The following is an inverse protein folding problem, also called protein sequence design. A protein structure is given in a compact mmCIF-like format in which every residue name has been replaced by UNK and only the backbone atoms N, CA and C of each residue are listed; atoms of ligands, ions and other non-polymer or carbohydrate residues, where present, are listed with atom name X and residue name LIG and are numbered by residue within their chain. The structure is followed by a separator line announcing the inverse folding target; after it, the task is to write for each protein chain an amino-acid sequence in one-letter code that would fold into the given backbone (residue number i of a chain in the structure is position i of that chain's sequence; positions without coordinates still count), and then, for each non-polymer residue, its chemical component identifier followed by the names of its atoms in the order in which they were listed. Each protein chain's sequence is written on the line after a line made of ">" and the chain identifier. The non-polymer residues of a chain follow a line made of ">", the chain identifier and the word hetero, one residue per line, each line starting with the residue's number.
data_IF_346860182306
#
_entry.id   IF_346860182306
#
_cell.length_a   1.000
_cell.length_b   1.000
_cell.length_c   1.000
_cell.angle_alpha   90.00
_cell.angle_beta   90.00
_cell.angle_gamma   90.00
#
_symmetry.space_group_name_H-M   'P 1'
#
loop_
_entity.id
_entity.type
_entity.pdbx_description
1 polymer ?
#
# COMPACT_ATOMS: atom_id res chain seq x y z
N UNK A 1 34.43 60.92 10.09
CA UNK A 1 33.99 60.51 8.68
C UNK A 1 34.32 58.96 8.48
N UNK A 2 33.69 58.10 8.01
CA UNK A 2 33.69 56.98 7.51
C UNK A 2 34.32 55.79 7.87
N UNK A 3 33.42 54.68 8.62
CA UNK A 3 34.14 53.47 9.23
C UNK A 3 33.94 52.27 7.82
N UNK A 4 34.49 51.52 7.21
CA UNK A 4 34.09 50.50 6.03
C UNK A 4 34.53 49.44 7.01
N UNK A 5 34.82 48.38 7.76
CA UNK A 5 34.74 47.11 7.53
C UNK A 5 33.83 46.50 7.04
N UNK A 6 34.79 45.56 6.03
CA UNK A 6 34.38 44.80 4.45
C UNK A 6 34.22 43.57 5.54
N UNK A 7 32.51 43.49 5.72
CA UNK A 7 32.34 42.08 6.59
C UNK A 7 31.72 41.02 4.97
N UNK A 8 32.48 39.72 4.86
CA UNK A 8 32.19 38.77 3.66
C UNK A 8 31.36 37.75 4.19
N UNK A 9 30.01 37.99 3.76
CA UNK A 9 29.04 36.97 4.27
C UNK A 9 28.98 35.96 3.41
N UNK A 10 29.23 34.55 3.61
CA UNK A 10 29.37 33.28 3.60
C UNK A 10 27.83 32.82 3.25
N UNK A 11 27.58 32.70 1.15
CA UNK A 11 26.32 32.15 1.54
C UNK A 11 25.93 30.73 1.97
N UNK A 12 25.28 30.38 3.07
CA UNK A 12 24.62 29.38 3.44
C UNK A 12 23.69 28.74 2.19
N UNK A 13 24.42 27.76 1.17
CA UNK A 13 23.79 26.60 0.77
C UNK A 13 23.37 26.17 1.74
N UNK A 14 21.22 26.11 1.43
CA UNK A 14 20.45 25.63 2.07
C UNK A 14 20.94 24.15 1.41
N UNK A 15 21.23 23.62 2.10
CA UNK A 15 21.11 21.66 2.16
C UNK A 15 20.03 21.58 2.38
N UNK A 16 18.63 21.20 1.37
CA UNK A 16 17.81 20.44 1.77
C UNK A 16 17.98 19.61 3.02
N UNK A 17 16.57 19.42 3.94
CA UNK A 17 16.46 18.52 4.62
C UNK A 17 16.33 16.94 4.13
N UNK A 18 17.30 16.20 4.02
CA UNK A 18 17.12 14.96 3.61
C UNK A 18 16.86 14.26 4.92
N UNK A 19 15.83 14.45 5.60
CA UNK A 19 15.66 13.85 6.94
C UNK A 19 13.66 13.50 6.99
N UNK A 20 12.96 13.53 5.97
CA UNK A 20 11.86 13.23 5.94
C UNK A 20 11.43 11.64 5.58
N UNK A 21 12.76 10.69 5.62
CA UNK A 21 12.86 8.99 4.96
C UNK A 21 12.64 8.15 6.24
N UNK A 22 13.21 8.29 7.11
CA UNK A 22 12.88 7.20 8.19
C UNK A 22 12.04 7.24 9.14
N UNK A 23 11.81 8.27 9.55
CA UNK A 23 10.58 8.21 10.91
C UNK A 23 9.12 7.68 10.25
N UNK A 24 9.13 8.24 9.02
CA UNK A 24 7.98 7.81 8.46
C UNK A 24 7.76 6.50 8.06
N UNK A 25 8.96 6.07 8.11
CA UNK A 25 8.99 4.01 7.54
C UNK A 25 8.79 3.40 8.68
N UNK A 26 9.61 3.68 9.80
CA UNK A 26 9.71 3.11 11.24
C UNK A 26 8.48 3.19 11.95
N UNK A 27 7.29 4.04 11.77
CA UNK A 27 6.39 4.19 12.23
C UNK A 27 5.24 3.31 11.51
N UNK A 28 5.78 3.09 10.09
CA UNK A 28 4.49 2.46 9.32
C UNK A 28 4.65 1.38 9.62
N UNK A 29 5.85 0.79 9.43
CA UNK A 29 6.25 -0.76 10.23
C UNK A 29 5.59 -1.03 11.44
N UNK A 30 5.40 -0.65 12.08
CA UNK A 30 4.89 -0.38 13.36
C UNK A 30 3.58 -0.25 13.71
N UNK A 31 2.78 0.33 13.06
CA UNK A 31 1.30 0.18 12.45
C UNK A 31 1.00 -1.27 11.74
N UNK A 32 1.65 -1.40 10.64
CA UNK A 32 1.44 -2.96 10.08
C UNK A 32 1.17 -3.79 11.06
N UNK A 33 2.55 -4.48 11.63
CA UNK A 33 2.44 -5.03 12.94
C UNK A 33 1.62 -5.09 13.79
N UNK A 34 1.01 -3.46 14.34
CA UNK A 34 0.07 -3.87 15.10
C UNK A 34 -1.10 -4.30 14.56
N UNK A 35 -1.76 -4.02 13.13
CA UNK A 35 -2.64 -4.90 13.16
C UNK A 35 -2.61 -6.00 12.46
N UNK A 36 -1.42 -6.42 12.38
CA UNK A 36 -0.96 -7.32 12.11
C UNK A 36 -1.10 -8.79 12.99
N UNK A 37 -1.29 -8.06 14.49
CA UNK A 37 -1.57 -8.72 15.84
C UNK A 37 -3.32 -8.55 16.18
N UNK A 38 -3.41 -7.63 16.10
CA UNK A 38 -5.01 -6.97 15.99
C UNK A 38 -6.31 -8.60 16.04
N UNK A 39 -7.39 -8.40 16.54
CA UNK A 39 -8.07 -9.85 16.25
C UNK A 39 -8.93 -9.68 14.66
N UNK A 40 -9.67 -10.32 14.12
CA UNK A 40 -10.02 -10.33 12.47
C UNK A 40 -10.58 -9.55 12.29
N UNK A 41 -12.00 -9.10 13.17
CA UNK A 41 -12.92 -8.14 13.09
C UNK A 41 -12.44 -6.53 13.12
N UNK A 42 -11.66 -6.34 13.96
CA UNK A 42 -11.01 -4.88 14.58
C UNK A 42 -10.21 -4.90 13.04
N UNK A 43 -9.26 -5.80 12.25
CA UNK A 43 -8.20 -5.44 11.23
C UNK A 43 -9.03 -5.31 10.15
N UNK A 44 -9.99 -6.31 10.12
CA UNK A 44 -10.77 -5.18 8.75
C UNK A 44 -11.28 -4.53 9.06
N UNK A 45 -12.11 -4.18 9.94
CA UNK A 45 -12.73 -2.51 10.48
C UNK A 45 -11.39 -1.50 9.91
N UNK A 46 -9.98 -1.48 10.48
CA UNK A 46 -9.25 -0.64 10.62
C UNK A 46 -8.47 -0.66 8.97
N UNK A 47 -8.64 -1.84 8.20
CA UNK A 47 -7.78 -1.41 6.92
C UNK A 47 -9.05 -1.13 6.29
N UNK A 48 -10.33 -1.88 6.12
CA UNK A 48 -11.78 -1.04 5.75
C UNK A 48 -11.93 0.64 5.43
N UNK A 49 -11.44 1.25 7.39
CA UNK A 49 -11.30 2.84 7.46
C UNK A 49 -10.49 3.39 6.27
N UNK A 50 -9.15 2.65 6.20
CA UNK A 50 -7.94 3.02 5.77
C UNK A 50 -8.24 3.08 4.23
N UNK A 51 -9.17 2.46 3.41
CA UNK A 51 -9.39 1.93 2.26
C UNK A 51 -9.82 3.34 1.87
N UNK A 52 -11.29 3.40 2.66
CA UNK A 52 -12.24 4.56 2.43
C UNK A 52 -11.22 6.04 2.51
N UNK A 53 -10.47 5.89 3.65
CA UNK A 53 -9.06 7.52 3.61
C UNK A 53 -8.54 7.34 2.31
N UNK A 54 -8.04 6.15 1.76
CA UNK A 54 -7.70 6.16 -0.06
C UNK A 54 -8.44 6.50 -1.28
N UNK A 55 -9.19 6.07 -1.29
CA UNK A 55 -10.69 6.41 -2.49
C UNK A 55 -10.89 7.83 -2.08
N UNK A 56 -10.50 8.63 -0.86
CA UNK A 56 -11.20 9.80 -0.82
C UNK A 56 -9.84 10.47 -1.52
N UNK A 57 -8.74 10.05 -1.95
CA UNK A 57 -7.38 10.69 -2.43
C UNK A 57 -7.31 10.92 -3.82
N UNK A 58 -6.72 11.86 -4.57
CA UNK A 58 -6.38 11.84 -5.92
C UNK A 58 -5.33 10.47 -6.45
N UNK A 59 -5.28 10.22 -7.43
CA UNK A 59 -5.15 8.98 -7.72
C UNK A 59 -3.34 8.55 -7.35
N UNK A 60 -2.51 9.62 -7.63
CA UNK A 60 -1.17 9.70 -7.42
C UNK A 60 -0.86 9.91 -5.57
N UNK A 61 -1.37 10.37 -5.18
CA UNK A 61 -1.54 10.58 -3.89
C UNK A 61 -1.86 8.90 -2.84
N UNK A 62 -3.08 8.62 -3.64
CA UNK A 62 -3.48 7.31 -3.18
C UNK A 62 -2.71 6.06 -3.78
N UNK A 63 -2.31 6.00 -4.57
CA UNK A 63 -1.17 4.89 -5.10
C UNK A 63 0.40 4.80 -4.40
N UNK A 64 0.71 6.01 -3.85
CA UNK A 64 1.78 6.27 -3.13
C UNK A 64 1.54 5.83 -1.44
N UNK A 65 0.46 6.50 -0.79
CA UNK A 65 0.08 5.87 0.35
C UNK A 65 -0.59 4.20 0.62
N UNK A 66 -1.31 3.69 -0.37
CA UNK A 66 -1.33 2.39 -0.51
C UNK A 66 -0.11 1.74 -0.60
N UNK A 67 1.08 2.22 -1.53
CA UNK A 67 2.44 1.44 -1.89
C UNK A 67 3.04 1.76 -0.57
N UNK A 68 3.16 2.72 0.36
CA UNK A 68 4.04 2.44 1.49
C UNK A 68 2.94 1.27 2.65
N UNK A 69 1.95 1.54 2.01
CA UNK A 69 1.09 0.54 3.58
C UNK A 69 1.52 -1.19 2.81
N UNK A 70 1.67 -1.26 1.76
CA UNK A 70 2.43 -2.60 1.21
C UNK A 70 3.63 -3.11 1.25
N UNK A 71 4.43 -1.69 1.04
CA UNK A 71 5.68 -2.53 0.80
C UNK A 71 5.98 -3.05 2.68
N UNK A 72 5.67 -1.87 3.59
CA UNK A 72 5.78 -2.47 5.27
C UNK A 72 4.87 -3.91 5.33
N UNK A 73 3.77 -3.98 4.94
CA UNK A 73 2.82 -5.50 5.11
C UNK A 73 3.86 -6.45 4.37
N UNK A 74 4.64 -6.15 3.25
CA UNK A 74 5.53 -7.22 2.63
C UNK A 74 6.64 -7.39 3.55
N UNK A 75 7.38 -7.07 4.17
CA UNK A 75 8.22 -7.37 5.41
C UNK A 75 7.79 -8.23 6.45
N UNK A 76 6.05 -8.53 6.55
CA UNK A 76 5.92 -9.14 8.24
C UNK A 76 6.14 -10.64 7.56
N UNK A 77 6.37 -11.08 8.63
CA UNK A 77 6.20 -12.84 8.35
C UNK A 77 5.01 -13.37 8.02
N UNK A 78 5.14 -14.31 6.61
CA UNK A 78 3.98 -15.18 5.54
C UNK A 78 2.76 -15.29 6.65
N UNK A 79 2.58 -15.41 7.52
CA UNK A 79 1.38 -15.89 8.35
C UNK A 79 0.64 -14.67 8.70
N UNK A 80 1.89 -13.65 9.06
CA UNK A 80 1.06 -12.70 9.45
C UNK A 80 0.72 -11.44 8.34
N UNK A 81 1.55 -11.38 7.17
CA UNK A 81 1.22 -10.71 5.75
C UNK A 81 -0.23 -11.30 5.00
N UNK A 82 -0.32 -13.01 5.06
CA UNK A 82 -1.58 -13.60 4.87
C UNK A 82 -2.74 -12.89 5.30
N UNK A 83 -2.77 -12.82 6.46
CA UNK A 83 -3.73 -12.00 7.86
C UNK A 83 -4.19 -10.55 7.72
N UNK A 84 -3.05 -9.65 6.99
CA UNK A 84 -3.33 -8.50 7.00
C UNK A 84 -3.85 -8.78 5.22
N UNK A 85 -3.59 -9.79 4.50
CA UNK A 85 -4.35 -9.57 3.06
C UNK A 85 -5.36 -10.03 2.65
N UNK A 86 -5.90 -11.17 3.44
CA UNK A 86 -7.26 -11.75 3.38
C UNK A 86 -8.05 -10.36 4.32
N UNK A 87 -7.69 -9.55 5.65
CA UNK A 87 -8.37 -8.36 5.99
C UNK A 87 -8.67 -7.50 5.10
N UNK A 88 -7.51 -7.09 4.61
CA UNK A 88 -7.90 -6.04 3.38
C UNK A 88 -8.71 -6.25 2.10
N UNK A 89 -8.73 -7.75 1.78
CA UNK A 89 -9.79 -8.27 0.67
C UNK A 89 -11.04 -8.51 1.51
N UNK A 90 -11.34 -8.81 2.59
CA UNK A 90 -12.51 -8.79 3.08
C UNK A 90 -13.02 -7.48 2.96
N UNK A 91 -12.57 -6.08 3.69
CA UNK A 91 -12.39 -5.33 3.72
C UNK A 91 -12.97 -4.75 2.54
N UNK A 92 -12.07 -4.59 1.70
CA UNK A 92 -12.30 -4.06 -0.15
C UNK A 92 -14.03 -5.01 -0.49
N UNK A 93 -14.18 -5.95 -0.15
CA UNK A 93 -15.60 -5.98 -0.93
C UNK A 93 -16.55 -6.09 0.32
N UNK A 94 -16.22 -4.93 1.40
CA UNK A 94 -17.60 -4.59 2.09
C UNK A 94 -17.78 -3.14 1.91
N UNK A 95 -17.04 -2.78 0.54
CA UNK A 95 -17.06 -1.62 -0.27
C UNK A 95 -18.15 -1.04 -1.19
N UNK A 96 -18.36 -0.19 -1.62
CA UNK A 96 -19.47 -0.01 -3.01
C UNK A 96 -18.49 -0.28 -4.11
N UNK A 97 -19.33 -0.75 -5.62
CA UNK A 97 -18.50 -1.37 -6.87
C UNK A 97 -17.49 -0.19 -7.28
N UNK A 98 -17.91 1.39 -7.12
CA UNK A 98 -17.38 2.12 -7.95
C UNK A 98 -15.90 2.87 -6.87
N UNK A 99 -15.92 2.32 -5.64
CA UNK A 99 -15.06 2.85 -4.48
C UNK A 99 -14.07 1.60 -4.39
N UNK A 100 -14.64 0.58 -4.86
CA UNK A 100 -13.58 -0.94 -5.22
C UNK A 100 -12.94 -1.04 -6.52
N UNK A 101 -13.86 -0.57 -7.50
CA UNK A 101 -13.20 -0.74 -8.71
C UNK A 101 -11.74 0.24 -8.57
N UNK A 102 -11.95 1.85 -7.71
CA UNK A 102 -11.12 2.74 -7.87
C UNK A 102 -9.82 2.36 -6.83
N UNK A 103 -10.11 1.43 -5.89
CA UNK A 103 -9.08 1.03 -5.36
C UNK A 103 -8.13 0.34 -5.57
N UNK A 104 -8.80 -0.93 -6.47
CA UNK A 104 -8.27 -1.97 -7.24
C UNK A 104 -7.67 -1.49 -8.19
N UNK A 105 -7.70 -0.57 -9.45
CA UNK A 105 -6.93 0.04 -10.18
C UNK A 105 -5.80 0.45 -9.70
N UNK A 106 -5.60 1.11 -8.39
CA UNK A 106 -4.36 1.90 -7.93
C UNK A 106 -3.73 0.62 -7.20
N UNK A 107 -4.43 0.08 -6.79
CA UNK A 107 -3.76 -1.75 -6.16
C UNK A 107 -2.63 -1.99 -7.30
N UNK A 108 -3.39 -2.27 -8.22
CA UNK A 108 -2.62 -2.97 -9.35
C UNK A 108 -1.47 -2.39 -9.84
N UNK A 109 -1.88 -0.92 -10.13
CA UNK A 109 -0.33 -0.39 -10.51
C UNK A 109 0.34 0.26 -9.21
N UNK A 110 -0.23 -0.28 -8.11
CA UNK A 110 1.07 -0.14 -6.90
C UNK A 110 1.71 -1.73 -7.29
N UNK A 111 0.91 -2.55 -7.45
CA UNK A 111 1.76 -4.21 -7.77
C UNK A 111 2.81 -3.91 -8.99
N UNK A 112 2.41 -3.67 -9.41
CA UNK A 112 3.05 -3.68 -10.89
C UNK A 112 4.28 -2.93 -11.19
N UNK A 113 4.30 -1.63 -9.85
CA UNK A 113 5.22 -0.81 -9.25
C UNK A 113 6.45 -2.04 -8.24
N UNK A 114 6.59 -2.53 -7.48
CA UNK A 114 6.91 -3.18 -6.99
C UNK A 114 8.19 -4.07 -7.31
N UNK A 115 9.17 -4.41 -6.68
CA UNK A 115 10.43 -5.22 -6.67
C UNK A 115 9.65 -6.70 -7.27
N UNK A 116 10.60 -7.49 -7.85
CA UNK A 116 9.48 -8.50 -8.49
C UNK A 116 9.23 -9.56 -7.56
N UNK A 117 10.51 -9.94 -6.69
CA UNK A 117 9.94 -10.46 -5.26
C UNK A 117 8.61 -10.61 -4.36
N UNK A 118 8.64 -8.52 -3.83
CA UNK A 118 7.45 -8.57 -3.43
C UNK A 118 6.23 -8.91 -4.54
N UNK A 119 6.19 -8.23 -5.54
CA UNK A 119 5.16 -8.64 -6.18
C UNK A 119 4.68 -9.97 -6.24
N UNK A 120 5.87 -11.00 -6.47
CA UNK A 120 5.33 -12.79 -6.65
C UNK A 120 4.92 -12.80 -5.33
N UNK A 121 5.39 -12.06 -3.79
CA UNK A 121 4.66 -12.19 -3.03
C UNK A 121 3.18 -12.19 -2.55
N UNK A 122 2.91 -10.62 -2.97
CA UNK A 122 1.70 -10.25 -3.12
C UNK A 122 0.63 -11.15 -3.95
N UNK A 123 1.09 -11.48 -5.18
CA UNK A 123 0.33 -12.55 -6.13
C UNK A 123 -0.04 -13.55 -5.58
N UNK A 124 1.19 -14.39 -4.66
CA UNK A 124 1.12 -16.17 -4.23
C UNK A 124 -0.40 -15.69 -3.13
N UNK A 125 -0.54 -14.19 -2.43
CA UNK A 125 -1.01 -14.16 -0.98
C UNK A 125 -2.42 -14.24 -1.32
N UNK A 126 -2.68 -13.50 -3.23
CA UNK A 126 -3.61 -13.15 -3.58
C UNK A 126 -4.16 -14.24 -4.08
N UNK A 127 -3.79 -14.97 -4.78
CA UNK A 127 -4.16 -16.49 -5.66
C UNK A 127 -4.34 -17.72 -4.11
N UNK A 128 -4.12 -17.12 -2.92
CA UNK A 128 -4.58 -18.39 -1.98
C UNK A 128 -5.79 -17.28 -1.83
N UNK A 129 -5.77 -16.32 -1.08
CA UNK A 129 -7.50 -15.88 -0.93
C UNK A 129 -8.45 -16.33 -1.62
N UNK A 130 -8.12 -15.70 -3.25
CA UNK A 130 -8.81 -16.53 -3.77
C UNK A 130 -9.35 -17.65 -4.39
N UNK A 131 -8.18 -18.32 -4.11
CA UNK A 131 -8.67 -19.92 -4.14
C UNK A 131 -8.99 -20.53 -3.15
N UNK A 132 -10.04 -19.94 -1.83
CA UNK A 132 -10.68 -20.23 -0.84
C UNK A 132 -12.07 -19.91 -0.79
N UNK A 133 -12.34 -18.79 -2.14
CA UNK A 133 -13.50 -18.12 -2.83
C UNK A 133 -14.57 -19.48 -2.88
N UNK A 134 -15.54 -18.75 -3.06
CA UNK A 134 -16.77 -20.32 -3.90
C UNK A 134 -16.21 -19.60 -5.41
N UNK A 135 -17.05 -20.86 -6.14
CA UNK A 135 -16.77 -21.08 -7.49
C UNK A 135 -16.88 -19.75 -8.29
N UNK A 136 -18.49 -19.15 -8.23
CA UNK A 136 -19.03 -17.78 -8.50
C UNK A 136 -18.28 -16.31 -7.97
N UNK A 137 -17.75 -16.66 -6.96
CA UNK A 137 -17.08 -15.02 -6.44
C UNK A 137 -15.60 -15.49 -7.53
N UNK A 138 -15.32 -16.42 -7.46
CA UNK A 138 -13.59 -16.58 -7.50
C UNK A 138 -13.47 -16.59 -9.17
N UNK A 139 -14.70 -16.79 -10.09
CA UNK A 139 -14.82 -16.48 -11.71
C UNK A 139 -14.87 -15.35 -11.72
N UNK A 140 -15.20 -14.10 -11.08
CA UNK A 140 -15.70 -12.29 -11.18
C UNK A 140 -14.22 -11.91 -10.79
N UNK A 141 -13.48 -12.47 -9.33
CA UNK A 141 -12.46 -11.76 -9.19
C UNK A 141 -10.92 -12.23 -10.29
N UNK A 142 -10.90 -13.50 -10.65
CA UNK A 142 -10.16 -13.91 -11.62
C UNK A 142 -10.34 -13.03 -12.47
N UNK A 143 -11.39 -12.79 -13.26
CA UNK A 143 -11.75 -12.25 -14.26
C UNK A 143 -10.99 -10.62 -14.29
N UNK A 144 -11.62 -9.81 -12.92
CA UNK A 144 -11.22 -8.53 -12.67
C UNK A 144 -9.64 -8.76 -13.02
N UNK A 145 -8.71 -9.34 -12.07
CA UNK A 145 -7.45 -9.60 -12.04
C UNK A 145 -6.81 -9.61 -13.51
N UNK A 146 -7.87 -10.50 -14.36
CA UNK A 146 -6.97 -10.46 -15.44
C UNK A 146 -7.75 -9.17 -16.43
N UNK A 147 -8.38 -8.47 -15.86
CA UNK A 147 -8.69 -6.81 -16.92
C UNK A 147 -7.68 -6.03 -16.37
N UNK A 148 -7.46 -6.24 -14.75
CA UNK A 148 -6.44 -5.29 -14.53
C UNK A 148 -4.87 -5.79 -14.67
N UNK A 149 -4.92 -6.86 -15.80
CA UNK A 149 -3.36 -7.20 -15.75
C UNK A 149 -2.96 -7.44 -15.17
N UNK A 150 -3.08 -8.52 -13.63
CA UNK A 150 -2.30 -8.90 -12.99
C UNK A 150 -2.26 -10.35 -13.31
N UNK A 151 -3.03 -11.13 -14.05
CA UNK A 151 -2.79 -12.01 -14.55
C UNK A 151 -2.65 -12.68 -15.77
N UNK A 152 -1.31 -11.98 -16.24
CA UNK A 152 -0.89 -12.65 -17.36
C UNK A 152 -0.30 -11.14 -17.82
N UNK A 153 1.41 -11.19 -18.13
CA UNK A 153 1.95 -12.45 -19.17
C UNK A 153 3.30 -13.00 -18.38
N UNK A 154 3.45 -13.97 -18.27
CA UNK A 154 4.71 -14.91 -18.36
C UNK A 154 4.67 -15.15 -19.77
N UNK A 155 5.40 -14.19 -20.75
CA UNK A 155 6.16 -13.94 -21.85
C UNK A 155 7.62 -13.99 -21.48
#
# INVERSE_FOLDING_TARGET
>A
MSWLKKNTKPERKASAPASASQGGQAGMDQMVRMLAAAPEDQRTRMLGDRLTVFAGQDEASRERAMKGMLAAALQLPEDDYQKIAAARFNALNGLDADTRMTLMKSHAAVVKSLPADQRQREMKAMKQIVSALPEDERGQVMTMMQNLGLMGEAG
#
